data_IF_668347581548
#
_entry.id   IF_668347581548
#
_cell.length_a   1.000
_cell.length_b   1.000
_cell.length_c   1.000
_cell.angle_alpha   90.00
_cell.angle_beta   90.00
_cell.angle_gamma   90.00
#
_symmetry.space_group_name_H-M   'P 1'
#
loop_
_entity.id
_entity.type
_entity.pdbx_description
1 polymer ?
#
# COMPACT_ATOMS: atom_id res chain seq x y z
N UNK A 1 13.75 -0.36 16.40
CA UNK A 1 12.31 0.48 16.55
C UNK A 1 12.41 1.62 16.84
N UNK A 2 12.48 1.75 17.86
CA UNK A 2 12.18 3.19 18.71
C UNK A 2 13.39 4.25 18.68
N UNK A 3 14.67 3.74 18.83
CA UNK A 3 15.74 4.58 18.13
C UNK A 3 16.09 5.32 16.74
N UNK A 4 15.66 4.01 16.03
CA UNK A 4 15.48 4.04 14.39
C UNK A 4 14.86 5.69 14.25
N UNK A 5 13.67 5.26 14.50
CA UNK A 5 12.39 6.33 14.43
C UNK A 5 12.88 7.94 14.89
N UNK A 6 13.55 7.95 16.24
CA UNK A 6 13.80 9.11 16.60
C UNK A 6 15.36 9.88 16.15
N UNK A 7 16.11 8.65 15.08
CA UNK A 7 16.92 9.21 14.54
C UNK A 7 16.78 10.19 12.99
N UNK A 8 15.55 9.09 12.47
CA UNK A 8 14.91 10.00 11.12
C UNK A 8 14.04 11.13 11.76
N UNK A 9 13.89 11.18 12.87
CA UNK A 9 13.08 12.53 13.08
C UNK A 9 13.68 13.93 13.21
N UNK A 10 15.13 13.16 13.68
CA UNK A 10 16.18 14.27 13.77
C UNK A 10 16.51 14.79 12.53
N UNK A 11 17.54 13.73 12.08
CA UNK A 11 18.15 14.39 10.51
C UNK A 11 16.87 14.75 9.51
N UNK A 12 15.76 13.92 8.93
CA UNK A 12 14.64 15.09 8.45
C UNK A 12 14.21 15.87 8.57
N UNK A 13 14.98 16.87 9.53
CA UNK A 13 15.46 18.59 9.33
C UNK A 13 15.83 19.26 8.35
N UNK A 14 16.88 18.31 7.89
CA UNK A 14 17.28 18.13 6.41
C UNK A 14 16.21 17.72 5.24
N UNK A 15 15.84 19.00 4.63
CA UNK A 15 15.42 18.88 3.21
C UNK A 15 15.42 17.82 2.41
N UNK A 16 16.89 17.80 1.70
CA UNK A 16 17.23 17.45 1.08
C UNK A 16 17.94 15.79 1.20
N UNK A 17 18.01 15.49 2.54
CA UNK A 17 18.45 14.50 2.72
C UNK A 17 16.96 13.51 3.25
N UNK A 18 15.98 14.15 3.92
CA UNK A 18 14.49 13.54 3.85
C UNK A 18 14.04 13.14 2.65
N UNK A 19 14.07 13.89 1.51
CA UNK A 19 13.30 13.45 0.24
C UNK A 19 14.46 12.20 -0.10
N UNK A 20 15.74 12.56 -0.52
CA UNK A 20 16.76 11.38 -0.74
C UNK A 20 16.45 10.07 -0.17
N UNK A 21 16.62 10.14 1.06
CA UNK A 21 16.08 8.88 1.89
C UNK A 21 14.94 8.05 1.69
N UNK A 22 13.71 9.10 1.37
CA UNK A 22 12.46 8.53 1.29
C UNK A 22 12.31 7.98 -0.37
N UNK A 23 13.04 8.33 -1.32
CA UNK A 23 13.06 8.35 -2.58
C UNK A 23 13.46 6.61 -2.61
N UNK A 24 14.80 6.48 -1.88
CA UNK A 24 15.56 5.62 -2.25
C UNK A 24 14.76 4.16 -1.19
N UNK A 25 14.55 4.62 -0.43
CA UNK A 25 13.25 3.72 0.81
C UNK A 25 12.24 3.40 -0.57
N UNK A 26 11.54 4.08 -1.00
CA UNK A 26 10.77 3.90 -1.51
C UNK A 26 10.57 2.72 -2.76
N UNK A 27 11.93 2.83 -3.78
CA UNK A 27 12.50 2.16 -4.35
C UNK A 27 12.94 1.06 -3.97
N UNK A 28 13.89 0.84 -2.71
CA UNK A 28 13.92 -0.46 -2.04
C UNK A 28 12.67 -1.29 -2.04
N UNK A 29 11.53 -1.05 -1.43
CA UNK A 29 10.40 -1.14 -0.73
C UNK A 29 9.71 -1.92 -1.75
N UNK A 30 9.56 -1.18 -3.39
CA UNK A 30 8.79 -1.68 -4.18
C UNK A 30 9.39 -2.82 -4.93
N UNK A 31 10.63 -2.79 -5.09
CA UNK A 31 11.51 -4.15 -5.54
C UNK A 31 11.61 -5.05 -4.42
N UNK A 32 11.76 -4.97 -3.69
CA UNK A 32 11.19 -6.31 -2.18
C UNK A 32 10.21 -6.61 -2.16
N UNK A 33 8.67 -5.65 -2.76
CA UNK A 33 7.43 -6.38 -2.84
C UNK A 33 7.22 -7.04 -3.18
N UNK A 34 7.28 -6.73 -4.77
CA UNK A 34 7.93 -7.80 -6.21
C UNK A 34 8.38 -9.13 -5.67
N UNK A 35 9.69 -8.79 -5.45
CA UNK A 35 10.20 -10.29 -5.02
C UNK A 35 9.59 -11.16 -4.26
N UNK A 36 9.09 -10.67 -2.93
CA UNK A 36 8.44 -11.49 -2.02
C UNK A 36 6.95 -12.09 -2.37
N UNK A 37 6.35 -11.17 -3.09
CA UNK A 37 5.02 -11.43 -3.49
C UNK A 37 4.91 -12.58 -4.73
N UNK A 38 6.40 -12.91 -5.50
CA UNK A 38 6.93 -13.48 -6.57
C UNK A 38 7.08 -14.99 -5.52
N UNK A 39 8.10 -14.77 -4.52
CA UNK A 39 8.20 -16.42 -3.64
C UNK A 39 7.10 -16.55 -2.80
N UNK A 40 6.37 -15.55 -2.13
CA UNK A 40 5.02 -15.54 -1.70
C UNK A 40 4.22 -16.79 -2.76
N UNK A 41 4.12 -16.71 -4.01
CA UNK A 41 3.08 -18.09 -4.76
C UNK A 41 4.23 -18.94 -5.24
N UNK A 42 5.39 -19.28 -4.71
CA UNK A 42 6.71 -20.26 -5.24
C UNK A 42 6.66 -19.87 -6.96
N UNK A 43 6.80 -18.54 -7.64
CA UNK A 43 7.29 -18.25 -8.62
C UNK A 43 8.44 -18.09 -9.17
N UNK A 44 9.53 -18.62 -10.19
CA UNK A 44 10.33 -17.94 -10.78
C UNK A 44 10.33 -17.04 -11.23
N UNK A 45 11.47 -16.03 -11.06
CA UNK A 45 10.92 -14.86 -12.21
C UNK A 45 10.56 -14.53 -13.75
N UNK A 46 10.86 -16.28 -14.44
CA UNK A 46 10.69 -16.49 -15.54
C UNK A 46 9.04 -16.77 -15.80
N UNK A 47 8.39 -17.51 -14.72
CA UNK A 47 6.48 -17.20 -14.23
C UNK A 47 6.18 -16.01 -14.33
N UNK A 48 6.60 -15.19 -13.72
CA UNK A 48 6.73 -13.56 -13.08
C UNK A 48 6.13 -13.07 -14.24
N UNK A 49 7.46 -13.31 -14.83
CA UNK A 49 7.22 -12.75 -17.07
C UNK A 49 6.61 -13.15 -17.77
N UNK A 50 6.44 -14.25 -17.64
CA UNK A 50 5.07 -15.05 -18.51
C UNK A 50 3.64 -14.43 -17.92
N UNK A 51 3.68 -14.28 -16.52
CA UNK A 51 2.07 -13.72 -15.98
C UNK A 51 1.91 -12.49 -16.00
N UNK A 52 2.68 -11.55 -16.45
CA UNK A 52 3.03 -10.26 -16.64
C UNK A 52 3.45 -9.98 -17.79
N UNK A 53 3.33 -11.02 -19.06
CA UNK A 53 3.78 -10.37 -20.41
C UNK A 53 5.13 -9.85 -21.20
N UNK A 54 6.08 -10.05 -20.05
CA UNK A 54 7.39 -9.43 -20.03
C UNK A 54 8.47 -9.94 -19.80
N UNK A 55 9.53 -9.91 -20.00
CA UNK A 55 10.98 -10.31 -20.38
C UNK A 55 11.26 -10.83 -19.25
N UNK A 56 12.32 -12.36 -18.54
CA UNK A 56 12.73 -12.19 -17.75
C UNK A 56 13.58 -11.35 -17.32
N UNK A 57 14.41 -10.84 -17.84
CA UNK A 57 15.57 -10.18 -17.95
C UNK A 57 14.89 -8.26 -17.26
N UNK A 58 13.43 -8.06 -17.40
CA UNK A 58 12.89 -7.11 -16.99
C UNK A 58 12.20 -7.46 -15.60
N UNK A 59 11.84 -8.93 -15.11
CA UNK A 59 11.49 -9.09 -13.94
C UNK A 59 12.42 -8.66 -12.87
N UNK A 60 14.00 -9.43 -13.60
CA UNK A 60 14.81 -9.31 -12.52
C UNK A 60 15.86 -7.74 -12.25
N UNK A 61 15.28 -7.29 -12.98
CA UNK A 61 15.68 -5.22 -13.13
C UNK A 61 14.32 -4.76 -12.30
N UNK A 62 13.48 -5.39 -12.23
CA UNK A 62 12.31 -4.80 -11.23
C UNK A 62 12.57 -5.19 -9.86
N UNK A 63 12.97 -6.53 -9.66
CA UNK A 63 13.64 -6.97 -8.48
C UNK A 63 14.83 -6.25 -7.91
N UNK A 64 15.45 -5.78 -8.68
CA UNK A 64 16.59 -4.66 -8.04
C UNK A 64 16.09 -3.98 -7.11
N UNK A 65 16.98 -3.77 -5.50
CA UNK A 65 17.39 -2.60 -4.52
C UNK A 65 17.26 -0.91 -5.00
N UNK A 66 18.04 -0.91 -6.45
CA UNK A 66 18.70 -0.21 -6.99
C UNK A 66 18.24 0.54 -8.33
N UNK A 67 17.07 -0.23 -8.64
CA UNK A 67 16.12 0.12 -9.74
C UNK A 67 14.94 1.19 -9.02
N UNK A 68 15.09 2.17 -9.94
CA UNK A 68 14.11 3.44 -9.73
C UNK A 68 13.14 3.80 -10.49
N UNK A 69 13.23 3.32 -12.03
CA UNK A 69 12.31 3.68 -13.03
C UNK A 69 10.93 2.66 -13.34
N UNK A 70 10.09 2.70 -12.39
CA UNK A 70 9.13 1.69 -12.41
C UNK A 70 8.37 3.12 -12.95
N UNK A 71 7.24 2.77 -14.13
CA UNK A 71 6.59 3.55 -14.65
C UNK A 71 5.12 2.67 -14.00
N UNK A 72 4.23 3.81 -13.87
CA UNK A 72 2.52 3.66 -13.30
C UNK A 72 1.87 2.53 -13.83
N UNK A 73 2.33 2.11 -15.81
CA UNK A 73 2.05 0.94 -16.28
C UNK A 73 2.72 -0.34 -15.74
N UNK A 74 3.71 -0.11 -15.57
CA UNK A 74 4.42 -1.36 -15.20
C UNK A 74 3.94 -1.84 -14.00
N UNK A 75 3.90 -0.67 -13.08
CA UNK A 75 3.03 -1.57 -11.71
C UNK A 75 2.09 -1.73 -11.56
N UNK A 76 1.21 -1.40 -12.45
CA UNK A 76 -0.71 -1.91 -12.72
C UNK A 76 -0.70 -3.06 -13.36
N UNK A 77 0.22 -3.69 -14.61
CA UNK A 77 0.48 -4.81 -15.21
C UNK A 77 1.22 -5.36 -14.07
N UNK A 78 1.94 -5.37 -13.70
CA UNK A 78 2.42 -6.63 -12.68
C UNK A 78 1.39 -6.76 -11.47
N UNK A 79 0.20 -5.38 -10.91
CA UNK A 79 -0.76 -6.12 -10.13
C UNK A 79 -1.97 -6.89 -10.69
N UNK A 80 -1.74 -6.52 -11.77
CA UNK A 80 -2.58 -7.95 -12.72
C UNK A 80 -2.10 -8.85 -12.52
N UNK A 81 -0.99 -9.45 -13.11
CA UNK A 81 -0.20 -10.52 -13.16
C UNK A 81 -0.64 -11.04 -11.29
N UNK A 82 -0.16 -10.23 -10.47
CA UNK A 82 -0.68 -10.56 -9.36
C UNK A 82 -1.97 -10.84 -8.69
N UNK A 83 -2.93 -10.31 -9.54
CA UNK A 83 -4.74 -10.21 -9.41
C UNK A 83 -4.92 -9.89 -8.04
N UNK A 84 -3.94 -8.62 -7.82
CA UNK A 84 -3.88 -7.14 -7.15
C UNK A 84 -4.37 -5.91 -7.62
N UNK A 85 -4.96 -5.48 -6.29
CA UNK A 85 -4.59 -3.75 -7.34
C UNK A 85 -3.38 -2.75 -6.61
N UNK A 86 -3.60 -2.18 -7.21
CA UNK A 86 -2.18 -0.96 -6.37
C UNK A 86 -3.19 0.29 -6.15
N UNK A 87 -2.13 0.85 -4.83
CA UNK A 87 -2.81 2.29 -4.31
C UNK A 87 -1.55 3.27 -4.67
N UNK A 88 -1.63 4.23 -4.73
CA UNK A 88 -0.97 5.83 -4.97
C UNK A 88 -1.45 6.91 -3.65
N UNK A 89 -0.93 7.11 -3.36
CA UNK A 89 -1.19 8.74 -2.53
C UNK A 89 0.04 9.36 -2.34
N UNK A 90 -0.39 10.60 -1.81
CA UNK A 90 0.89 11.38 -1.15
C UNK A 90 0.90 11.33 0.18
N UNK A 91 1.86 11.12 0.89
CA UNK A 91 1.95 10.58 2.37
C UNK A 91 2.94 11.67 3.11
N UNK A 92 2.97 11.89 4.42
CA UNK A 92 3.20 12.57 5.27
C UNK A 92 4.86 11.97 5.56
N UNK A 93 5.74 12.98 6.03
CA UNK A 93 6.61 11.78 6.21
C UNK A 93 6.72 11.00 7.40
N UNK A 94 5.82 11.30 8.26
CA UNK A 94 5.61 10.90 9.61
C UNK A 94 5.34 9.08 9.10
N UNK A 95 3.99 9.23 8.28
CA UNK A 95 3.95 7.76 7.87
C UNK A 95 5.42 6.97 7.23
N UNK A 96 6.15 7.61 6.42
CA UNK A 96 7.12 6.94 5.84
C UNK A 96 8.14 6.60 6.51
N UNK A 97 8.63 7.54 7.61
CA UNK A 97 9.77 6.83 8.72
C UNK A 97 8.76 5.36 9.13
N UNK A 98 7.34 5.56 10.07
CA UNK A 98 6.82 4.48 10.18
C UNK A 98 7.15 3.29 9.71
N UNK A 99 7.05 3.50 7.57
CA UNK A 99 6.75 2.30 6.98
C UNK A 99 8.47 1.91 6.99
N UNK A 100 9.22 2.38 7.01
CA UNK A 100 10.77 2.06 6.90
C UNK A 100 10.82 1.40 8.50
N UNK A 101 10.29 2.07 9.32
CA UNK A 101 10.54 0.79 10.74
C UNK A 101 10.21 -0.54 10.66
N UNK A 102 9.13 -0.61 10.24
CA UNK A 102 8.17 -1.91 9.89
C UNK A 102 8.75 -2.67 9.08
N UNK A 103 9.16 -2.27 7.72
CA UNK A 103 9.14 -3.16 6.74
C UNK A 103 9.80 -4.35 6.69
N UNK A 104 9.20 -5.28 6.88
CA UNK A 104 9.65 -6.94 6.43
C UNK A 104 9.01 -7.66 5.96
N UNK A 105 9.58 -9.17 5.39
CA UNK A 105 8.93 -10.10 4.14
C UNK A 105 7.24 -10.19 4.17
N UNK A 106 6.80 -10.15 5.63
CA UNK A 106 5.82 -10.85 6.41
C UNK A 106 5.03 -9.60 6.00
N UNK A 107 5.53 -8.42 6.15
CA UNK A 107 4.53 -7.07 5.97
C UNK A 107 4.22 -6.77 4.42
N UNK A 108 4.97 -7.75 3.94
CA UNK A 108 5.16 -7.28 2.30
C UNK A 108 4.03 -8.07 1.49
N UNK A 109 3.26 -9.64 1.96
CA UNK A 109 2.88 -10.41 1.55
C UNK A 109 1.35 -9.77 1.27
N UNK A 110 0.97 -10.15 0.40
CA UNK A 110 -1.19 -10.16 0.38
C UNK A 110 -1.65 -11.17 0.37
N UNK A 111 -2.32 -11.52 0.58
CA UNK A 111 -3.31 -12.58 0.06
C UNK A 111 -3.79 -12.74 -1.09
N UNK A 112 -4.71 -13.84 -1.92
CA UNK A 112 -5.10 -13.59 -3.05
C UNK A 112 -6.65 -12.73 -2.82
N UNK A 113 -7.03 -12.21 -4.17
CA UNK A 113 -8.26 -11.40 -3.93
C UNK A 113 -9.49 -12.09 -3.84
N UNK A 114 -9.61 -13.46 -3.86
CA UNK A 114 -10.61 -14.06 -3.56
C UNK A 114 -10.62 -14.31 -1.94
N UNK A 115 -9.46 -14.92 -1.35
CA UNK A 115 -9.18 -14.81 0.06
C UNK A 115 -9.82 -13.30 0.57
N UNK A 116 -9.19 -12.48 0.07
CA UNK A 116 -9.37 -11.09 0.37
C UNK A 116 -10.69 -10.74 0.44
N UNK A 117 -11.39 -10.68 -0.31
CA UNK A 117 -13.03 -10.86 -0.72
C UNK A 117 -14.10 -11.72 -0.05
N UNK A 118 -13.55 -12.44 0.29
CA UNK A 118 -14.49 -13.96 0.76
C UNK A 118 -14.24 -13.44 2.48
N UNK A 119 -13.10 -12.88 2.77
CA UNK A 119 -12.69 -12.70 3.94
C UNK A 119 -13.15 -11.03 4.19
N UNK A 120 -13.31 -10.23 3.85
CA UNK A 120 -14.21 -9.30 3.50
C UNK A 120 -15.64 -8.91 3.48
N UNK A 121 -16.59 -10.33 2.90
CA UNK A 121 -17.68 -10.18 2.98
C UNK A 121 -18.22 -10.81 3.90
N UNK A 122 -17.41 -11.82 4.80
CA UNK A 122 -17.42 -12.42 5.86
C UNK A 122 -18.00 -11.52 7.02
N UNK A 123 -16.75 -10.39 7.06
CA UNK A 123 -16.78 -9.37 8.20
C UNK A 123 -17.81 -8.57 8.05
N UNK A 124 -19.35 -8.49 7.76
CA UNK A 124 -20.47 -7.44 7.55
C UNK A 124 -19.52 -6.29 6.49
N UNK A 125 -18.84 -6.82 5.58
CA UNK A 125 -17.91 -5.44 4.70
C UNK A 125 -17.13 -4.56 5.50
N UNK A 126 -16.58 -5.04 6.93
CA UNK A 126 -16.25 -4.09 8.26
C UNK A 126 -15.14 -3.33 7.19
N UNK A 127 -15.66 -2.33 8.27
CA UNK A 127 -14.35 -0.78 7.91
C UNK A 127 -13.55 -1.21 7.67
N UNK A 128 -13.03 -1.21 6.45
CA UNK A 128 -11.81 -0.82 5.80
C UNK A 128 -11.33 0.02 5.82
N UNK A 129 -10.62 1.18 6.93
CA UNK A 129 -9.69 3.06 6.71
C UNK A 129 -9.61 3.10 5.15
N UNK A 130 -10.70 3.62 4.57
CA UNK A 130 -10.63 3.64 2.89
C UNK A 130 -10.58 5.33 2.85
N UNK A 131 -9.06 5.75 2.20
CA UNK A 131 -8.53 6.77 2.25
C UNK A 131 -9.21 8.04 1.40
N UNK A 132 -10.36 8.26 1.15
CA UNK A 132 -11.16 8.60 0.85
C UNK A 132 -12.52 9.21 1.73
N UNK A 133 -12.87 8.51 3.12
CA UNK A 133 -14.12 8.72 3.58
C UNK A 133 -13.71 9.97 4.28
N UNK A 134 -14.55 10.80 4.38
CA UNK A 134 -14.80 11.72 5.49
C UNK A 134 -15.38 11.03 7.17
N UNK A 135 -14.50 11.69 8.14
CA UNK A 135 -15.24 11.50 9.17
C UNK A 135 -16.95 11.37 9.16
N UNK A 136 -17.26 10.05 9.04
CA UNK A 136 -19.37 9.92 9.34
C UNK A 136 -19.79 10.02 10.45
N UNK A 137 -20.26 11.21 10.69
CA UNK A 137 -21.02 11.38 12.13
C UNK A 137 -22.31 10.77 11.92
N UNK A 138 -22.25 9.60 12.16
CA UNK A 138 -23.53 9.28 12.73
C UNK A 138 -24.56 10.07 13.62
N UNK A 139 -25.69 9.75 13.38
CA UNK A 139 -27.23 10.42 14.11
C UNK A 139 -27.46 9.52 15.36
N UNK A 140 -26.70 8.15 15.25
CA UNK A 140 -27.35 7.39 16.65
C UNK A 140 -26.49 7.54 17.65
N UNK A 141 -27.26 7.75 19.08
CA UNK A 141 -26.72 7.89 19.83
C UNK A 141 -26.37 6.72 20.68
N UNK A 142 -25.63 6.02 20.82
CA UNK A 142 -25.68 5.02 21.57
C UNK A 142 -23.45 4.05 21.68
N UNK A 143 -23.02 4.90 22.50
CA UNK A 143 -22.09 4.18 22.80
C UNK A 143 -20.44 5.38 22.76
N UNK A 144 -20.62 5.90 23.57
CA UNK A 144 -19.09 6.68 23.99
C UNK A 144 -18.02 5.92 24.47
N UNK A 145 -17.23 5.38 22.90
CA UNK A 145 -15.97 4.78 22.96
C UNK A 145 -14.98 5.44 22.15
N UNK A 146 -13.99 5.89 22.41
CA UNK A 146 -12.77 6.08 21.60
C UNK A 146 -12.90 6.26 20.02
N UNK A 147 -11.97 7.02 19.36
CA UNK A 147 -12.73 7.46 17.88
C UNK A 147 -12.46 6.41 17.23
N UNK A 148 -12.63 5.37 17.02
CA UNK A 148 -12.93 3.90 16.11
C UNK A 148 -13.87 4.02 15.50
N UNK A 149 -13.77 4.21 14.00
CA UNK A 149 -15.20 4.80 13.18
C UNK A 149 -15.33 3.58 13.05
N UNK A 150 -16.09 2.51 13.13
CA UNK A 150 -16.84 1.75 12.83
C UNK A 150 -18.35 1.69 12.11
N UNK A 151 -18.41 1.96 10.79
CA UNK A 151 -19.36 2.11 9.85
C UNK A 151 -19.80 1.03 9.05
N UNK A 152 -20.91 0.40 9.47
CA UNK A 152 -21.26 -0.93 8.23
C UNK A 152 -21.50 -0.17 6.87
N UNK A 153 -21.21 -0.99 5.76
CA UNK A 153 -20.92 -0.41 4.41
C UNK A 153 -22.42 0.06 4.05
N UNK A 154 -23.59 -0.36 4.72
CA UNK A 154 -24.98 0.08 4.19
C UNK A 154 -25.36 1.30 4.56
N UNK A 155 -24.65 1.89 5.15
CA UNK A 155 -24.35 3.55 5.85
C UNK A 155 -24.22 4.58 5.26
N UNK A 156 -23.53 4.46 3.97
CA UNK A 156 -22.63 5.11 2.81
C UNK A 156 -23.85 5.73 2.26
N UNK A 157 -24.27 6.91 2.24
CA UNK A 157 -24.85 7.96 1.75
C UNK A 157 -24.38 8.62 0.38
N UNK A 158 -24.05 8.46 -0.73
CA UNK A 158 -23.39 9.07 -1.29
C UNK A 158 -23.79 10.75 -1.71
N UNK A 159 -22.98 11.79 -1.99
CA UNK A 159 -23.10 12.92 -1.80
C UNK A 159 -23.42 13.54 -3.37
N UNK A 160 -24.39 13.96 -3.94
CA UNK A 160 -24.37 14.65 -5.46
C UNK A 160 -23.71 16.15 -5.14
N UNK A 161 -23.00 15.41 -6.45
CA UNK A 161 -21.79 16.78 -6.57
C UNK A 161 -22.65 18.24 -7.28
N UNK A 162 -22.30 19.36 -6.16
CA UNK A 162 -22.74 20.69 -6.67
C UNK A 162 -21.39 20.85 -7.31
N UNK A 163 -21.95 20.99 -8.65
CA UNK A 163 -21.13 21.94 -9.62
C UNK A 163 -21.84 23.52 -9.43
N UNK A 164 -20.42 23.84 -8.81
CA UNK A 164 -20.51 25.96 -8.66
C UNK A 164 -20.18 26.74 -10.19
N UNK A 165 -20.80 26.91 -10.91
CA UNK A 165 -20.58 27.41 -12.25
C UNK A 165 -19.18 28.75 -11.94
#
# INVERSE_FOLDING_TARGET
MKELVKTLVTEFNDKEYAHAYMEEFSNMAIAAQIKVLREQRGWTQKELADASGMKQERICALEDIDYDAWTIKTLRKLSKAFDLTVKFSFEEFSSGILDAAKINAKTLEKTSRQEDLDKFSCDDFGAKEVLWSEPVTTTQPSLYLVPTNHMAVNDIKYFEYRQTA
#
